data_IF_755667390513
#
_entry.id   IF_755667390513
#
_cell.length_a   1.000
_cell.length_b   1.000
_cell.length_c   1.000
_cell.angle_alpha   90.00
_cell.angle_beta   90.00
_cell.angle_gamma   90.00
#
_symmetry.space_group_name_H-M   'P 1'
#
loop_
_entity.id
_entity.type
_entity.pdbx_description
1 polymer ?
#
# COMPACT_ATOMS: atom_id res chain seq x y z
N UNK A 1 2.17 1.85 3.14
CA UNK A 1 0.84 2.86 3.36
C UNK A 1 0.94 3.89 3.33
N UNK A 2 0.57 4.88 2.39
CA UNK A 2 0.41 6.15 2.08
C UNK A 2 -0.74 6.84 3.07
N UNK A 3 0.07 8.05 3.86
CA UNK A 3 -0.94 9.34 4.33
C UNK A 3 -0.40 10.15 4.36
N UNK A 4 -1.92 11.42 3.61
CA UNK A 4 -1.90 12.40 3.30
C UNK A 4 -2.27 13.57 4.30
N UNK A 5 -1.86 14.76 4.49
CA UNK A 5 -1.80 15.65 5.21
C UNK A 5 -3.06 15.74 5.89
N UNK A 6 -4.16 15.80 5.26
CA UNK A 6 -5.70 15.78 5.87
C UNK A 6 -6.19 14.12 6.53
N UNK A 7 -4.98 13.36 6.74
CA UNK A 7 -5.62 12.46 7.66
C UNK A 7 -5.88 10.94 6.83
N UNK A 8 -6.00 11.09 5.05
CA UNK A 8 -6.75 10.57 4.36
C UNK A 8 -5.75 9.12 4.01
N UNK A 9 -5.76 7.66 4.02
CA UNK A 9 -4.99 6.91 3.30
C UNK A 9 -5.22 6.61 2.02
N UNK A 10 -4.05 6.75 1.60
CA UNK A 10 -4.41 6.22 0.01
C UNK A 10 -4.31 4.14 -0.19
N UNK A 11 -5.39 4.11 -0.88
CA UNK A 11 -5.46 2.87 -1.73
C UNK A 11 -5.54 2.53 -2.88
N UNK A 12 -5.39 1.39 -3.21
CA UNK A 12 -5.79 1.16 -4.86
C UNK A 12 -6.53 -0.06 -4.90
N UNK A 13 -7.89 0.09 -5.58
CA UNK A 13 -8.51 -0.73 -6.37
C UNK A 13 -8.05 -1.23 -7.37
N UNK A 14 -7.31 -2.67 -7.01
CA UNK A 14 -6.76 -3.46 -8.62
C UNK A 14 -7.61 -4.90 -8.95
N UNK A 15 -7.91 -5.37 -9.76
CA UNK A 15 -8.42 -6.52 -10.53
C UNK A 15 -7.13 -7.80 -10.49
N UNK A 16 -7.38 -8.72 -9.47
CA UNK A 16 -6.37 -9.52 -9.21
C UNK A 16 -7.14 -10.95 -9.94
N UNK A 17 -6.26 -10.96 -10.87
CA UNK A 17 -6.85 -12.98 -11.82
C UNK A 17 -6.62 -13.80 -10.70
N UNK A 18 -5.76 -14.10 -10.07
CA UNK A 18 -5.74 -15.22 -9.42
C UNK A 18 -7.26 -15.46 -8.47
N UNK A 19 -7.60 -14.63 -7.82
CA UNK A 19 -8.94 -14.81 -7.12
C UNK A 19 -10.19 -13.89 -8.11
N UNK A 20 -10.26 -13.58 -9.19
CA UNK A 20 -10.97 -13.24 -10.11
C UNK A 20 -12.24 -12.23 -9.42
N UNK A 21 -11.54 -11.06 -8.52
CA UNK A 21 -11.87 -10.29 -8.18
C UNK A 21 -11.27 -8.99 -7.86
N UNK A 22 -11.46 -7.52 -7.96
CA UNK A 22 -10.75 -6.65 -7.53
C UNK A 22 -10.92 -6.65 -5.79
N UNK A 23 -9.53 -6.32 -5.66
CA UNK A 23 -9.20 -6.04 -4.24
C UNK A 23 -8.79 -4.55 -3.36
N UNK A 24 -8.86 -4.38 -2.70
CA UNK A 24 -8.32 -3.40 -1.98
C UNK A 24 -7.00 -3.32 -1.37
N UNK A 25 -6.12 -2.35 -1.98
CA UNK A 25 -4.59 -2.63 -1.53
C UNK A 25 -3.88 -1.32 -1.13
N UNK A 26 -2.77 -1.65 -0.21
CA UNK A 26 -1.80 -0.37 -0.44
C UNK A 26 -0.96 -0.14 -1.34
N UNK A 27 -0.43 0.53 -2.13
CA UNK A 27 0.47 0.51 -3.24
C UNK A 27 1.48 -0.35 -2.54
N UNK A 28 2.11 -0.98 -3.82
CA UNK A 28 3.18 -2.01 -3.79
C UNK A 28 3.51 -2.40 -4.56
N UNK A 29 4.43 -3.00 -5.41
CA UNK A 29 5.50 -3.50 -6.03
C UNK A 29 6.46 -4.36 -5.84
N UNK A 30 6.86 -4.90 -6.96
CA UNK A 30 8.05 -5.97 -7.11
C UNK A 30 9.88 -5.28 -6.63
N UNK A 31 10.36 -5.90 -6.22
CA UNK A 31 11.86 -5.44 -6.36
C UNK A 31 12.67 -5.73 -7.66
N UNK A 32 13.20 -4.73 -8.07
CA UNK A 32 13.99 -4.64 -9.26
C UNK A 32 15.62 -5.36 -8.77
N UNK A 33 16.24 -6.18 -10.04
CA UNK A 33 17.17 -6.62 -9.59
C UNK A 33 18.34 -5.25 -8.88
N UNK A 34 19.01 -5.60 -8.06
CA UNK A 34 20.03 -4.64 -7.16
C UNK A 34 18.99 -2.98 -6.67
N UNK A 35 17.77 -3.17 -6.39
CA UNK A 35 17.17 -2.69 -5.88
C UNK A 35 16.85 -2.55 -4.52
N UNK A 36 16.71 -1.90 -3.68
CA UNK A 36 16.86 -2.05 -2.00
C UNK A 36 14.96 -1.80 -1.80
N UNK A 37 14.36 -1.93 -0.74
CA UNK A 37 12.71 -1.75 -0.73
C UNK A 37 12.40 -0.82 -0.69
N UNK A 38 13.03 -0.10 0.07
CA UNK A 38 12.64 1.98 0.19
C UNK A 38 12.32 2.14 -1.32
N UNK A 39 13.55 2.21 -2.12
CA UNK A 39 13.71 2.70 -3.00
C UNK A 39 12.52 2.20 -4.19
N UNK A 40 12.52 0.68 -4.11
CA UNK A 40 11.17 0.18 -4.66
C UNK A 40 10.00 0.79 -4.80
N UNK A 41 9.58 0.61 -3.17
CA UNK A 41 8.18 1.29 -2.53
C UNK A 41 8.16 2.90 -2.78
N UNK A 42 9.11 3.89 -3.16
CA UNK A 42 9.47 5.20 -3.43
C UNK A 42 9.34 5.46 -4.89
N UNK A 43 9.48 4.52 -6.01
CA UNK A 43 9.48 4.05 -7.11
C UNK A 43 7.86 4.29 -7.10
N UNK A 44 7.32 2.85 -6.58
CA UNK A 44 5.70 2.49 -6.98
C UNK A 44 4.87 3.35 -6.37
N UNK A 45 4.96 4.17 -5.49
CA UNK A 45 4.14 5.18 -4.90
C UNK A 45 3.56 6.27 -5.77
N UNK A 46 4.73 6.70 -6.60
CA UNK A 46 4.87 7.34 -7.46
C UNK A 46 4.30 7.17 -8.83
N UNK A 47 4.68 5.82 -9.44
CA UNK A 47 4.19 5.23 -10.75
C UNK A 47 2.17 4.81 -10.34
N UNK A 48 2.52 4.20 -9.67
CA UNK A 48 0.55 3.97 -9.11
C UNK A 48 -0.41 4.99 -8.71
N UNK A 49 0.35 6.04 -7.62
CA UNK A 49 -0.70 6.70 -6.75
C UNK A 49 -0.48 8.47 -7.64
N UNK A 50 0.45 8.55 -8.39
CA UNK A 50 1.20 10.29 -8.70
C UNK A 50 1.21 11.03 -7.23
N UNK A 51 1.89 10.41 -6.44
CA UNK A 51 2.23 11.13 -5.12
C UNK A 51 3.55 10.01 -4.66
N UNK A 52 4.46 11.78 -4.38
CA UNK A 52 5.84 11.08 -3.55
C UNK A 52 5.41 11.53 -2.25
N UNK A 53 6.71 11.12 -1.32
CA UNK A 53 6.68 10.94 -0.09
C UNK A 53 7.72 11.26 0.67
N UNK A 54 7.88 12.10 1.49
CA UNK A 54 9.01 12.93 1.80
C UNK A 54 9.71 11.86 3.17
N UNK A 55 8.36 11.17 4.46
CA UNK A 55 9.29 11.17 5.42
C UNK A 55 8.55 9.50 5.59
N UNK A 56 9.55 8.68 5.87
CA UNK A 56 9.40 7.54 5.31
C UNK A 56 9.76 6.45 6.66
N UNK A 57 8.92 5.45 7.28
CA UNK A 57 8.98 4.68 8.55
C UNK A 57 8.82 3.50 8.23
N UNK A 58 9.89 2.51 8.88
CA UNK A 58 10.26 1.09 8.21
C UNK A 58 8.79 0.34 9.36
N UNK A 59 7.66 -0.40 8.87
CA UNK A 59 6.93 -1.07 9.68
C UNK A 59 7.41 -2.51 9.44
N UNK A 60 8.57 -2.83 9.59
CA UNK A 60 9.14 -4.82 9.45
C UNK A 60 8.78 -5.14 7.85
N UNK A 61 8.78 -6.55 8.15
CA UNK A 61 8.55 -7.66 7.18
C UNK A 61 7.95 -8.17 7.60
N UNK A 62 7.17 -9.29 6.47
CA UNK A 62 6.18 -10.31 6.62
C UNK A 62 6.23 -11.33 5.94
N UNK A 63 6.37 -12.63 6.12
CA UNK A 63 5.99 -14.23 5.17
C UNK A 63 4.51 -13.90 4.48
N UNK A 64 3.89 -13.48 3.82
CA UNK A 64 2.63 -13.67 3.04
C UNK A 64 1.93 -15.40 3.39
N UNK A 65 2.64 -15.94 2.59
CA UNK A 65 1.75 -17.80 2.10
C UNK A 65 3.22 -18.53 2.18
N UNK A 66 3.88 -18.79 3.50
CA UNK A 66 4.71 -19.31 4.03
C UNK A 66 4.76 -21.37 3.81
N UNK A 67 3.80 -21.77 3.52
CA UNK A 67 3.04 -22.78 2.90
C UNK A 67 3.83 -23.67 1.33
N UNK A 68 4.16 -22.16 0.82
CA UNK A 68 4.12 -22.87 -0.91
C UNK A 68 5.01 -21.70 -1.72
N UNK A 69 4.94 -19.99 -0.91
CA UNK A 69 6.39 -19.00 -1.06
C UNK A 69 7.07 -18.87 -0.45
N UNK A 70 7.96 -18.35 -0.44
CA UNK A 70 9.40 -17.84 0.06
C UNK A 70 9.29 -16.26 0.13
N UNK A 71 7.96 -15.63 -0.36
CA UNK A 71 8.03 -14.06 -0.53
C UNK A 71 7.90 -13.07 0.46
N UNK A 72 8.94 -12.70 1.29
CA UNK A 72 9.35 -11.51 2.29
C UNK A 72 8.41 -9.90 1.22
N UNK A 73 7.51 -9.99 2.39
CA UNK A 73 6.84 -8.30 1.76
C UNK A 73 7.16 -7.37 3.01
N UNK A 74 7.96 -5.91 2.08
CA UNK A 74 8.85 -5.11 3.76
C UNK A 74 7.36 -3.96 3.54
N UNK A 75 7.30 -3.68 4.70
CA UNK A 75 6.15 -2.86 4.98
C UNK A 75 6.86 -1.04 5.25
N UNK A 76 6.25 0.08 4.82
CA UNK A 76 6.00 0.83 4.82
C UNK A 76 4.99 2.10 5.27
N UNK A 77 5.11 3.32 6.18
CA UNK A 77 4.74 4.31 6.40
C UNK A 77 5.64 5.62 5.59
N UNK A 78 4.25 6.03 4.51
CA UNK A 78 4.73 7.37 3.99
C UNK A 78 3.86 8.19 4.62
N UNK A 79 4.89 9.58 5.06
CA UNK A 79 3.98 10.59 5.42
C UNK A 79 4.88 11.41 4.22
N UNK A 80 3.81 13.33 4.74
CA UNK A 80 4.33 14.37 4.09
C UNK A 80 4.18 13.61 2.13
N UNK A 81 2.89 13.36 1.63
CA UNK A 81 3.06 13.71 0.73
C UNK A 81 2.34 14.84 -0.26
N UNK A 82 3.38 14.87 -1.53
CA UNK A 82 2.86 15.78 -2.13
C UNK A 82 2.33 14.94 -3.36
N UNK A 83 1.78 15.88 -4.31
CA UNK A 83 0.95 15.26 -5.66
C UNK A 83 1.72 15.78 -6.83
N UNK A 84 2.59 14.56 -7.43
CA UNK A 84 3.24 14.73 -8.53
C UNK A 84 2.46 15.75 -9.61
N UNK A 85 3.53 16.40 -10.61
CA UNK A 85 2.46 17.35 -11.72
C UNK A 85 2.69 16.16 -13.34
N UNK A 86 3.16 14.95 -12.52
CA UNK A 86 3.40 14.29 -13.73
C UNK A 86 1.91 13.35 -13.78
N UNK A 87 1.27 12.56 -15.26
CA UNK A 87 0.05 11.68 -15.32
C UNK A 87 1.22 10.33 -14.44
N UNK A 88 -0.08 9.67 -13.65
CA UNK A 88 0.18 8.30 -13.39
C UNK A 88 0.76 7.26 -14.44
N UNK A 89 1.68 6.81 -14.21
CA UNK A 89 1.92 5.59 -15.29
C UNK A 89 2.07 4.19 -14.78
N UNK A 90 0.68 4.35 -14.63
CA UNK A 90 0.46 2.51 -14.17
C UNK A 90 0.96 2.01 -15.87
N UNK A 91 1.12 0.37 -15.34
CA UNK A 91 1.52 -0.24 -16.86
C UNK A 91 0.33 -0.25 -17.38
N UNK A 92 0.66 -0.63 -19.02
CA UNK A 92 -0.44 -0.19 -19.62
C UNK A 92 -1.48 -1.68 -19.82
N UNK A 93 -1.31 -2.52 -18.82
CA UNK A 93 -1.98 -3.91 -18.28
C UNK A 93 -2.70 -3.87 -16.80
N UNK A 94 -2.68 -2.94 -16.06
CA UNK A 94 -3.11 -2.44 -14.81
C UNK A 94 -4.27 -2.08 -14.69
N UNK A 95 -5.31 -2.75 -14.72
CA UNK A 95 -6.60 -1.88 -13.82
C UNK A 95 -6.75 -1.75 -12.81
N UNK A 96 -5.74 -0.34 -12.60
CA UNK A 96 -5.96 0.40 -11.40
C UNK A 96 -6.86 1.73 -11.08
N UNK A 97 -7.55 1.77 -9.75
CA UNK A 97 -8.10 2.90 -9.23
C UNK A 97 -7.56 3.53 -7.78
N UNK A 98 -7.12 4.88 -7.92
CA UNK A 98 -6.50 5.33 -6.71
C UNK A 98 -7.65 5.82 -5.93
N UNK A 99 -7.84 5.33 -4.68
CA UNK A 99 -9.11 5.81 -3.73
C UNK A 99 -8.18 6.50 -2.69
N UNK A 100 -8.82 7.33 -1.94
CA UNK A 100 -8.63 8.04 -0.58
C UNK A 100 -9.68 7.74 0.41
N UNK A 101 -9.35 7.00 1.38
CA UNK A 101 -9.88 6.73 2.37
C UNK A 101 -9.82 7.64 3.21
N UNK A 102 -11.03 7.52 4.59
CA UNK A 102 -10.98 7.99 5.99
C UNK A 102 -10.10 6.86 6.47
N UNK A 103 -9.25 7.10 8.00
CA UNK A 103 -9.22 6.11 8.44
C UNK A 103 -10.12 4.71 9.24
N UNK A 104 -10.80 5.74 10.01
CA UNK A 104 -12.21 5.13 10.36
C UNK A 104 -12.83 4.18 9.48
N UNK A 105 -13.01 4.69 8.41
CA UNK A 105 -13.50 3.54 7.28
C UNK A 105 -13.04 2.41 6.61
N UNK A 106 -11.66 2.75 6.88
CA UNK A 106 -10.74 1.75 6.66
C UNK A 106 -10.94 0.25 7.82
N UNK A 107 -10.78 1.14 8.81
CA UNK A 107 -11.06 0.48 10.17
C UNK A 107 -12.53 -0.72 10.01
N UNK A 108 -13.39 0.25 10.01
CA UNK A 108 -14.63 -0.45 9.43
C UNK A 108 -14.37 -1.94 8.57
N UNK A 109 -13.89 -1.71 7.59
CA UNK A 109 -14.30 -2.59 6.29
C UNK A 109 -13.19 -3.33 6.93
N UNK A 110 -12.20 -3.38 7.29
CA UNK A 110 -11.01 -3.98 8.23
C UNK A 110 -11.94 -5.16 9.37
N UNK A 111 -12.48 -4.50 9.85
CA UNK A 111 -13.31 -5.29 11.41
C UNK A 111 -14.67 -5.89 11.04
N UNK A 112 -15.13 -5.29 10.02
CA UNK A 112 -16.37 -6.36 9.50
C UNK A 112 -16.29 -7.29 8.82
N UNK A 113 -15.03 -7.28 8.20
CA UNK A 113 -15.08 -8.78 7.12
C UNK A 113 -15.86 -9.01 6.18
N UNK A 114 -16.66 -7.63 5.66
CA UNK A 114 -17.73 -7.53 4.53
C UNK A 114 -16.97 -7.81 3.70
N UNK A 115 -15.49 -7.75 3.13
CA UNK A 115 -14.73 -7.13 2.17
C UNK A 115 -13.93 -8.19 2.75
N UNK A 116 -12.85 -9.23 0.94
CA UNK A 116 -11.71 -9.73 0.95
C UNK A 116 -10.91 -8.65 1.03
N UNK A 117 -9.99 -7.99 1.59
CA UNK A 117 -8.74 -7.58 1.87
C UNK A 117 -7.42 -8.53 1.66
N UNK A 118 -6.12 -7.94 1.07
CA UNK A 118 -5.62 -8.74 1.24
C UNK A 118 -4.30 -8.91 2.53
N UNK A 119 -3.87 -9.60 2.54
CA UNK A 119 -2.99 -9.60 4.03
C UNK A 119 -1.94 -8.70 4.80
N UNK A 120 -1.05 -8.35 3.33
CA UNK A 120 -0.48 -6.93 3.21
C UNK A 120 -0.73 -5.89 3.58
N UNK A 121 -2.16 -5.42 3.09
CA UNK A 121 -2.79 -4.66 3.59
C UNK A 121 -3.61 -4.42 5.27
N UNK A 122 -3.98 -5.38 5.51
CA UNK A 122 -4.14 -5.33 6.90
C UNK A 122 -3.19 -5.48 7.86
N UNK A 123 -2.19 -6.23 7.69
CA UNK A 123 -1.47 -6.17 8.66
C UNK A 123 -0.15 -4.70 8.05
N UNK A 124 -0.16 -4.00 7.13
CA UNK A 124 0.76 -2.58 7.16
C UNK A 124 -0.44 -2.10 7.90
N UNK A 125 -1.70 -1.55 8.14
CA UNK A 125 -2.58 -1.19 8.51
C UNK A 125 -2.66 -1.45 10.13
N UNK A 126 -2.43 -2.46 10.42
CA UNK A 126 -2.11 -2.54 11.92
C UNK A 126 -1.25 -2.21 12.45
N UNK A 127 -0.08 -2.25 12.16
CA UNK A 127 1.52 -2.27 12.33
C UNK A 127 1.23 -0.25 12.32
N UNK A 128 0.66 0.26 11.23
CA UNK A 128 0.71 1.93 11.04
C UNK A 128 0.30 2.34 12.26
N UNK A 129 -1.18 2.00 12.87
CA UNK A 129 -1.72 3.05 13.88
C UNK A 129 -0.90 2.69 15.21
N UNK A 130 0.08 1.52 15.21
CA UNK A 130 0.42 0.95 16.88
C UNK A 130 1.58 2.24 16.19
N UNK A 131 2.56 2.27 15.43
CA UNK A 131 3.23 3.17 14.94
C UNK A 131 3.17 4.69 15.48
N UNK A 132 1.81 4.96 14.73
CA UNK A 132 1.03 6.67 15.18
C UNK A 132 0.99 7.30 16.66
N UNK A 133 -0.01 5.59 17.33
CA UNK A 133 -0.50 5.75 18.61
C UNK A 133 0.81 6.09 19.66
N UNK A 134 2.06 6.04 18.91
CA UNK A 134 3.37 5.82 19.53
C UNK A 134 3.89 7.87 19.63
N UNK A 135 3.37 8.32 18.49
CA UNK A 135 4.20 9.47 18.51
C UNK A 135 3.49 10.64 19.06
#
# INVERSE_FOLDING_TARGET
MPITADNKVILLRQYRFAVSRYLLEFPAGTLEIGETPINSIKREIQEETGFSAEKWDELGSLVNAPGYSDEVIHLFLARELSKLNSEVKGDLDEDIEVLMMDPEELDNLISSGDEILDAKTVTAWFRAKQFLDKL
#
